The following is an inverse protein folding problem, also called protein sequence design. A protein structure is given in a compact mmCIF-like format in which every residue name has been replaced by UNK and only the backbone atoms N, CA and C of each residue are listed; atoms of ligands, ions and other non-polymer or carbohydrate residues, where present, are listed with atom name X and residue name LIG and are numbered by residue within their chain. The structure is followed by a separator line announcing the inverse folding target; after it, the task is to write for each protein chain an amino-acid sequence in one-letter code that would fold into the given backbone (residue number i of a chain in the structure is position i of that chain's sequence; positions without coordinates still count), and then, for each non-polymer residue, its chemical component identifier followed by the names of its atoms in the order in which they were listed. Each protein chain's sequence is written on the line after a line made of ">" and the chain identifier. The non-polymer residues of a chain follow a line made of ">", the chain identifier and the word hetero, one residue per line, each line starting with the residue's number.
data_IF_252758333743
#
_entry.id   IF_252758333743
#
_cell.length_a   1.000
_cell.length_b   1.000
_cell.length_c   1.000
_cell.angle_alpha   90.00
_cell.angle_beta   90.00
_cell.angle_gamma   90.00
#
_symmetry.space_group_name_H-M   'P 1'
#
loop_
_entity.id
_entity.type
_entity.pdbx_description
1 polymer ?
#
# COMPACT_ATOMS: atom_id res chain seq x y z
N UNK A 1 -24.40 -20.04 33.91
CA UNK A 1 -24.65 -18.90 32.51
C UNK A 1 -23.01 -18.04 32.56
N UNK A 2 -22.32 -19.31 31.52
CA UNK A 2 -21.15 -18.95 30.90
C UNK A 2 -21.59 -17.37 29.62
N UNK A 3 -20.77 -16.37 30.78
CA UNK A 3 -21.19 -15.30 30.03
C UNK A 3 -19.70 -14.91 28.59
N UNK A 4 -19.88 -15.23 27.22
CA UNK A 4 -18.83 -15.34 26.41
C UNK A 4 -18.57 -14.09 26.69
N UNK A 5 -16.95 -13.64 27.12
CA UNK A 5 -16.34 -12.72 27.14
C UNK A 5 -15.73 -12.28 25.60
N UNK A 6 -16.40 -11.28 25.07
CA UNK A 6 -16.01 -11.04 23.78
C UNK A 6 -14.71 -10.59 23.83
N UNK A 7 -13.51 -11.46 23.62
CA UNK A 7 -12.37 -11.45 23.12
C UNK A 7 -12.09 -9.82 22.07
N UNK A 8 -11.62 -9.18 22.13
CA UNK A 8 -11.21 -7.83 21.16
C UNK A 8 -9.85 -8.12 20.82
N UNK A 9 -9.81 -7.80 19.65
CA UNK A 9 -8.54 -7.86 18.31
C UNK A 9 -7.38 -6.93 18.86
N UNK A 10 -6.36 -7.24 19.46
CA UNK A 10 -5.21 -6.28 19.30
C UNK A 10 -4.18 -6.06 18.11
N UNK A 11 -4.20 -5.12 17.68
CA UNK A 11 -3.44 -4.80 16.26
C UNK A 11 -2.19 -3.69 17.03
N UNK A 12 -0.90 -4.29 17.00
CA UNK A 12 0.13 -3.60 16.73
C UNK A 12 1.05 -3.49 15.94
N UNK A 13 1.64 -2.60 15.44
CA UNK A 13 2.73 -2.52 14.47
C UNK A 13 4.24 -1.56 15.29
N UNK A 14 5.13 -2.50 14.42
CA UNK A 14 6.75 -2.01 14.51
C UNK A 14 7.46 -1.70 14.02
N UNK A 15 8.25 -0.69 13.36
CA UNK A 15 9.20 -0.87 12.22
C UNK A 15 10.17 -1.21 13.10
N UNK A 16 11.29 -2.19 12.69
CA UNK A 16 12.11 -2.44 13.22
C UNK A 16 13.60 -2.50 12.49
N UNK A 17 14.61 -2.35 13.27
CA UNK A 17 16.38 -2.78 12.61
C UNK A 17 16.23 -3.99 12.51
N UNK A 18 16.98 -4.31 11.28
CA UNK A 18 17.60 -6.04 11.02
C UNK A 18 18.28 -6.70 12.34
N UNK A 19 18.90 -6.02 13.33
CA UNK A 19 19.42 -6.59 14.58
C UNK A 19 17.77 -6.50 15.40
N UNK A 20 16.97 -5.92 15.53
CA UNK A 20 15.88 -6.27 16.55
C UNK A 20 14.89 -7.15 15.75
N UNK A 21 14.73 -7.26 14.51
CA UNK A 21 14.44 -8.68 14.09
C UNK A 21 15.17 -9.90 14.57
N UNK A 22 16.19 -10.17 14.42
CA UNK A 22 16.68 -10.93 14.69
C UNK A 22 16.84 -11.22 16.24
N UNK A 23 16.91 -10.33 16.74
CA UNK A 23 16.59 -10.65 18.78
C UNK A 23 15.16 -10.99 18.56
N UNK A 24 14.26 -10.35 18.08
CA UNK A 24 12.40 -10.98 18.21
C UNK A 24 12.50 -12.43 17.99
N UNK A 25 12.81 -12.93 16.62
CA UNK A 25 12.68 -13.94 16.30
C UNK A 25 13.57 -15.24 17.38
N UNK A 26 14.53 -14.95 17.39
CA UNK A 26 15.12 -15.48 18.19
C UNK A 26 14.75 -16.14 19.47
N UNK A 27 13.91 -14.99 20.35
CA UNK A 27 13.14 -14.69 21.92
C UNK A 27 11.84 -15.96 21.55
N UNK A 28 11.23 -15.86 20.23
CA UNK A 28 9.84 -16.37 19.99
C UNK A 28 9.66 -17.69 19.37
N UNK A 29 10.99 -18.36 18.95
CA UNK A 29 11.21 -19.26 18.23
C UNK A 29 10.45 -20.44 18.68
N UNK A 30 10.49 -21.05 20.26
CA UNK A 30 9.71 -21.73 21.15
C UNK A 30 8.65 -21.71 20.96
N UNK A 31 7.67 -20.58 20.73
CA UNK A 31 6.56 -20.29 21.03
C UNK A 31 5.19 -19.86 19.79
N UNK A 32 6.19 -19.73 18.66
CA UNK A 32 5.18 -19.81 17.36
C UNK A 32 5.74 -20.42 16.39
N UNK A 33 4.81 -20.86 15.55
CA UNK A 33 4.82 -21.87 14.76
C UNK A 33 5.03 -21.08 13.38
N UNK A 34 5.91 -21.21 12.08
CA UNK A 34 5.71 -20.56 10.99
C UNK A 34 4.78 -21.17 9.74
N UNK A 35 4.04 -20.16 9.27
CA UNK A 35 2.96 -20.58 8.68
C UNK A 35 3.66 -20.94 7.04
N UNK A 36 3.67 -22.28 6.48
CA UNK A 36 4.02 -22.14 5.26
C UNK A 36 2.48 -22.15 3.95
N UNK A 37 2.64 -21.07 3.46
CA UNK A 37 1.28 -21.54 2.41
C UNK A 37 1.60 -22.15 1.08
N UNK A 38 2.78 -22.59 0.62
CA UNK A 38 3.08 -24.11 -0.14
C UNK A 38 4.67 -24.36 0.01
N UNK A 39 4.40 -26.01 0.83
CA UNK A 39 5.93 -26.32 0.77
C UNK A 39 6.99 -26.15 0.30
N UNK A 40 6.46 -26.53 -1.17
CA UNK A 40 7.27 -26.41 -2.26
C UNK A 40 8.31 -25.03 -2.62
N UNK A 41 7.50 -24.16 -2.21
CA UNK A 41 7.69 -22.39 -2.34
C UNK A 41 7.27 -21.77 -1.04
N UNK A 42 8.30 -21.79 0.08
CA UNK A 42 7.86 -21.98 1.19
C UNK A 42 8.20 -20.40 1.94
N UNK A 43 8.62 -19.25 0.27
CA UNK A 43 8.69 -17.74 0.75
C UNK A 43 7.59 -17.37 -0.28
N UNK A 44 6.71 -16.45 0.91
CA UNK A 44 5.64 -15.80 0.43
C UNK A 44 5.98 -14.54 0.20
N UNK A 45 5.04 -13.74 -1.18
CA UNK A 45 5.72 -12.67 -1.31
C UNK A 45 3.37 -11.63 -1.12
N UNK A 46 4.31 -10.75 -1.04
CA UNK A 46 2.47 -10.20 -1.27
C UNK A 46 2.22 -8.89 -2.03
N UNK A 47 1.88 -8.45 -2.86
CA UNK A 47 1.35 -8.17 -4.45
C UNK A 47 0.03 -7.24 -3.45
N UNK A 48 0.28 -5.56 -3.49
CA UNK A 48 -1.60 -4.89 -3.16
C UNK A 48 -1.73 -4.14 -3.83
N UNK A 49 -2.58 -3.82 -4.64
CA UNK A 49 -2.70 -2.29 -5.85
C UNK A 49 -3.83 -2.05 -4.85
N UNK A 50 -3.51 -0.41 -4.56
CA UNK A 50 -4.43 0.22 -3.87
C UNK A 50 -5.34 1.42 -4.89
N UNK A 51 -6.55 1.59 -4.57
CA UNK A 51 -7.41 2.33 -5.81
C UNK A 51 -7.76 3.39 -4.74
N UNK A 52 -7.98 4.71 -5.38
CA UNK A 52 -7.97 5.82 -5.01
C UNK A 52 -8.93 6.85 -6.24
N UNK A 53 -9.27 7.67 -5.98
CA UNK A 53 -10.10 8.78 -7.02
C UNK A 53 -9.06 9.64 -7.67
N UNK A 54 -9.24 10.22 -8.38
CA UNK A 54 -8.71 11.54 -9.40
C UNK A 54 -7.83 12.76 -7.79
N UNK A 55 -9.44 13.02 -6.81
CA UNK A 55 -9.42 13.75 -5.92
C UNK A 55 -8.51 13.20 -4.36
N UNK A 56 -7.92 12.30 -4.39
CA UNK A 56 -7.35 11.39 -3.55
C UNK A 56 -8.47 11.16 -2.51
N UNK A 57 -9.55 10.52 -2.29
CA UNK A 57 -10.93 10.96 -1.56
C UNK A 57 -9.94 9.61 -0.26
N UNK A 58 -9.33 8.48 -0.99
CA UNK A 58 -9.08 7.34 0.44
C UNK A 58 -8.22 7.82 0.79
N UNK A 59 -6.71 8.52 0.26
CA UNK A 59 -5.74 9.34 1.38
C UNK A 59 -6.48 10.09 2.10
N UNK A 60 -7.09 11.15 1.84
CA UNK A 60 -7.40 12.37 2.26
C UNK A 60 -8.21 11.50 3.59
N UNK A 61 -8.69 10.71 3.19
CA UNK A 61 -9.84 9.90 4.77
C UNK A 61 -8.89 9.09 5.34
N UNK A 62 -7.73 8.55 5.46
CA UNK A 62 -6.53 8.20 6.23
C UNK A 62 -6.09 9.43 7.37
N UNK A 63 -6.67 10.49 7.43
CA UNK A 63 -6.06 11.66 7.80
C UNK A 63 -7.56 11.84 9.00
N UNK A 64 -8.73 11.58 8.38
CA UNK A 64 -10.09 11.92 9.15
C UNK A 64 -10.62 10.70 9.93
N UNK A 65 -11.35 11.25 10.77
CA UNK A 65 -12.01 9.97 11.47
C UNK A 65 -12.96 8.68 11.00
N UNK A 66 -12.78 8.82 9.82
CA UNK A 66 -13.40 7.16 9.45
C UNK A 66 -11.96 7.07 7.92
N UNK A 67 -11.47 6.18 8.17
CA UNK A 67 -10.16 5.78 7.18
C UNK A 67 -10.13 4.53 6.60
N UNK A 68 -10.73 4.96 4.71
CA UNK A 68 -10.95 3.95 4.09
C UNK A 68 -9.59 3.32 3.17
N UNK A 69 -10.06 2.02 2.54
CA UNK A 69 -9.01 1.67 1.57
C UNK A 69 -9.03 0.66 1.10
N UNK A 70 -9.94 1.15 -0.11
CA UNK A 70 -10.23 -0.26 -1.42
C UNK A 70 -8.60 -0.38 -1.91
N UNK A 71 -8.58 -1.79 -1.50
CA UNK A 71 -7.29 -2.79 -2.23
C UNK A 71 -7.19 -3.51 -2.90
N UNK A 72 -6.54 -4.51 -4.10
CA UNK A 72 -6.79 -5.68 -4.52
C UNK A 72 -5.34 -6.30 -3.96
N UNK A 73 -5.42 -7.85 -3.44
CA UNK A 73 -4.18 -8.55 -3.12
C UNK A 73 -4.32 -9.63 -3.52
N UNK A 74 -2.91 -9.96 -3.81
CA UNK A 74 -2.20 -10.96 -4.67
C UNK A 74 -1.16 -11.94 -3.99
N UNK A 75 -1.00 -13.20 -4.31
CA UNK A 75 0.46 -13.72 -3.25
C UNK A 75 0.79 -14.27 -4.37
N UNK A 76 2.51 -14.22 -3.84
CA UNK A 76 2.94 -15.04 -5.04
C UNK A 76 4.47 -15.68 -3.82
N UNK A 77 4.76 -16.84 -4.52
CA UNK A 77 5.39 -18.10 -3.73
C UNK A 77 6.83 -18.36 -4.64
N UNK A 78 8.27 -18.27 -3.68
CA UNK A 78 9.23 -18.61 -4.45
C UNK A 78 10.06 -20.05 -3.88
N UNK A 79 10.55 -20.41 -4.26
CA UNK A 79 10.99 -21.97 -3.61
C UNK A 79 12.81 -21.41 -2.65
N UNK A 80 13.21 -20.24 -3.23
CA UNK A 80 14.21 -19.75 -2.63
C UNK A 80 14.70 -18.28 -2.51
N UNK A 81 15.09 -17.38 -2.33
CA UNK A 81 15.20 -16.02 -2.34
C UNK A 81 15.93 -15.50 -3.65
N UNK A 82 16.34 -15.84 -4.26
CA UNK A 82 16.84 -16.12 -5.94
C UNK A 82 16.01 -15.98 -6.56
N UNK A 83 15.26 -16.32 -6.68
CA UNK A 83 13.91 -16.91 -7.62
C UNK A 83 12.86 -16.75 -7.70
N UNK A 84 12.37 -15.98 -8.64
CA UNK A 84 10.82 -15.05 -9.04
C UNK A 84 10.07 -15.41 -8.45
N UNK A 85 9.25 -14.95 -7.53
CA UNK A 85 8.00 -15.37 -7.12
C UNK A 85 7.06 -15.36 -8.22
N UNK A 86 6.31 -16.70 -7.73
CA UNK A 86 5.23 -17.39 -8.95
C UNK A 86 3.76 -16.99 -8.68
N UNK A 87 2.96 -16.37 -9.14
CA UNK A 87 1.98 -15.50 -8.92
C UNK A 87 0.33 -16.92 -8.35
N UNK A 88 0.00 -16.95 -7.31
CA UNK A 88 -0.57 -18.00 -6.92
C UNK A 88 -2.03 -17.78 -6.92
N UNK A 89 -2.81 -18.68 -7.43
CA UNK A 89 -4.62 -18.72 -7.73
C UNK A 89 -5.16 -18.04 -6.80
N UNK A 90 -4.65 -17.38 -5.27
CA UNK A 90 -5.30 -16.68 -4.60
C UNK A 90 -5.38 -15.49 -4.50
N UNK A 91 -6.30 -15.14 -5.05
CA UNK A 91 -6.04 -13.08 -4.49
C UNK A 91 -7.70 -12.64 -3.87
N UNK A 92 -7.72 -11.47 -3.50
CA UNK A 92 -8.93 -10.80 -2.61
C UNK A 92 -9.17 -9.33 -3.14
N UNK A 93 -10.16 -8.72 -2.93
CA UNK A 93 -10.30 -7.52 -3.33
C UNK A 93 -10.59 -7.28 -1.75
N UNK A 94 -10.21 -6.00 -1.21
CA UNK A 94 -10.88 -5.54 0.39
C UNK A 94 -11.29 -4.01 0.12
N UNK A 95 -12.56 -4.03 0.82
CA UNK A 95 -12.62 -2.43 1.52
C UNK A 95 -12.50 -2.56 3.13
N UNK A 96 -11.33 -2.01 3.96
CA UNK A 96 -11.18 -1.85 5.12
C UNK A 96 -11.34 -0.21 5.26
N UNK A 97 -12.39 -0.18 6.59
CA UNK A 97 -12.68 0.85 7.17
C UNK A 97 -12.33 0.91 8.83
N UNK A 98 -11.88 2.17 9.41
CA UNK A 98 -11.28 2.43 10.49
C UNK A 98 -11.89 3.80 11.09
N UNK A 99 -12.82 3.88 11.90
CA UNK A 99 -13.67 4.73 12.62
C UNK A 99 -12.79 5.26 14.14
N UNK A 100 -11.80 4.70 14.30
CA UNK A 100 -10.99 5.09 15.43
C UNK A 100 -11.34 4.16 16.78
N UNK A 101 -12.74 3.37 16.68
CA UNK A 101 -13.31 2.43 17.41
C UNK A 101 -13.74 1.39 17.16
N UNK A 102 -13.62 1.27 15.82
CA UNK A 102 -14.04 0.23 15.09
C UNK A 102 -13.95 -0.17 13.95
N UNK A 103 -13.29 -1.47 13.70
CA UNK A 103 -12.89 -1.53 12.50
C UNK A 103 -13.31 -2.70 11.90
N UNK A 104 -14.12 -2.87 10.66
CA UNK A 104 -14.51 -3.65 9.53
C UNK A 104 -13.75 -3.62 8.39
N UNK A 105 -14.18 -5.02 8.02
CA UNK A 105 -13.12 -5.75 6.64
C UNK A 105 -14.13 -5.91 5.78
N UNK A 106 -14.61 -5.34 4.92
CA UNK A 106 -15.47 -6.58 3.49
C UNK A 106 -14.75 -6.85 2.45
N UNK A 107 -14.36 -8.27 2.51
CA UNK A 107 -13.94 -9.03 1.62
C UNK A 107 -14.19 -9.97 0.39
N UNK A 108 -14.03 -9.89 -0.65
CA UNK A 108 -14.58 -10.42 -1.52
C UNK A 108 -12.89 -11.96 -2.19
N UNK A 109 -12.70 -12.88 -1.61
CA UNK A 109 -11.72 -14.02 -2.56
C UNK A 109 -11.96 -14.72 -3.04
N UNK A 110 -11.24 -14.09 -4.66
CA UNK A 110 -11.61 -14.79 -6.02
C UNK A 110 -10.40 -15.68 -6.91
N UNK A 111 -10.42 -16.11 -7.93
CA UNK A 111 -9.33 -15.75 -8.66
C UNK A 111 -8.88 -14.64 -9.08
N UNK A 112 -7.81 -14.56 -9.85
CA UNK A 112 -7.32 -12.98 -10.57
C UNK A 112 -8.31 -12.86 -11.75
N UNK A 113 -8.21 -13.92 -12.44
CA UNK A 113 -9.35 -13.31 -13.62
C UNK A 113 -10.69 -12.93 -13.34
N UNK A 114 -11.47 -13.88 -12.61
CA UNK A 114 -12.56 -13.10 -11.94
C UNK A 114 -12.25 -11.29 -11.06
N UNK A 115 -11.44 -11.53 -10.15
CA UNK A 115 -11.45 -9.94 -9.83
C UNK A 115 -10.98 -8.51 -10.92
N UNK A 116 -10.30 -9.09 -11.72
CA UNK A 116 -9.80 -8.34 -13.25
C UNK A 116 -11.48 -8.22 -13.80
N UNK A 117 -12.03 -9.56 -13.92
CA UNK A 117 -13.57 -8.84 -14.39
C UNK A 117 -14.66 -8.10 -13.76
N UNK A 118 -14.41 -7.99 -12.15
CA UNK A 118 -15.26 -7.16 -11.31
C UNK A 118 -14.45 -6.08 -11.72
N UNK A 119 -13.29 -5.76 -11.45
CA UNK A 119 -12.69 -4.34 -11.57
C UNK A 119 -12.54 -3.88 -12.86
N UNK A 120 -12.36 -4.26 -13.99
CA UNK A 120 -12.44 -3.98 -15.35
C UNK A 120 -13.95 -3.32 -15.67
N UNK A 121 -14.78 -4.61 -15.34
CA UNK A 121 -16.20 -3.92 -15.63
C UNK A 121 -17.17 -3.36 -14.45
N UNK A 122 -15.90 -2.78 -13.65
CA UNK A 122 -16.78 -1.58 -12.69
C UNK A 122 -18.01 -2.48 -11.69
N UNK A 123 -17.99 -3.33 -11.56
CA UNK A 123 -19.02 -3.97 -11.04
C UNK A 123 -20.05 -4.84 -11.60
N UNK A 124 -20.02 -5.08 -12.61
CA UNK A 124 -20.73 -6.04 -13.27
C UNK A 124 -21.55 -6.90 -12.53
N UNK A 125 -22.83 -7.34 -12.27
CA UNK A 125 -23.28 -8.27 -11.83
C UNK A 125 -23.18 -9.40 -12.46
N UNK A 126 -21.60 -10.15 -12.96
CA UNK A 126 -21.79 -11.28 -13.43
C UNK A 126 -21.68 -12.61 -12.62
N UNK A 127 -22.57 -13.18 -13.28
CA UNK A 127 -23.35 -14.42 -12.87
C UNK A 127 -22.32 -15.47 -11.59
N UNK A 128 -20.85 -15.29 -12.26
CA UNK A 128 -19.67 -15.82 -11.65
C UNK A 128 -19.62 -15.59 -10.66
N UNK A 129 -20.12 -14.29 -9.97
CA UNK A 129 -19.93 -14.11 -8.51
C UNK A 129 -21.02 -14.61 -7.32
N UNK A 130 -22.15 -14.68 -8.69
CA UNK A 130 -23.00 -15.32 -7.58
C UNK A 130 -22.92 -16.84 -6.67
N UNK A 131 -21.88 -17.72 -6.68
CA UNK A 131 -21.34 -18.60 -6.49
C UNK A 131 -20.45 -18.27 -4.91
N UNK A 132 -20.45 -16.72 -5.02
CA UNK A 132 -18.70 -16.90 -4.11
C UNK A 132 -19.28 -16.30 -2.71
N UNK A 133 -18.20 -16.52 -1.68
CA UNK A 133 -18.54 -16.81 -0.16
C UNK A 133 -17.89 -15.67 -0.13
N UNK A 134 -17.84 -14.23 0.61
CA UNK A 134 -19.48 -14.15 1.18
C UNK A 134 -19.95 -13.20 0.08
N UNK A 135 -21.30 -13.22 -0.51
CA UNK A 135 -21.83 -12.50 -1.45
C UNK A 135 -22.67 -11.41 -1.21
N UNK A 136 -22.36 -11.22 0.66
CA UNK A 136 -23.17 -9.92 1.09
C UNK A 136 -22.23 -8.86 0.98
N UNK A 137 -20.72 -9.12 0.57
CA UNK A 137 -19.99 -8.46 0.34
C UNK A 137 -19.67 -7.58 -1.02
N UNK A 138 -20.30 -8.41 -1.76
CA UNK A 138 -20.12 -7.78 -3.11
C UNK A 138 -20.66 -6.68 -3.65
N UNK A 139 -22.12 -6.52 -3.00
CA UNK A 139 -22.85 -5.05 -2.73
C UNK A 139 -21.77 -3.91 -2.75
N UNK A 140 -21.33 -4.08 -1.28
CA UNK A 140 -20.21 -2.71 -1.37
C UNK A 140 -18.81 -2.72 -2.00
N UNK A 141 -18.78 -3.46 -2.53
CA UNK A 141 -17.59 -3.75 -3.31
C UNK A 141 -17.39 -2.92 -4.51
N UNK A 142 -18.50 -3.63 -4.76
CA UNK A 142 -19.32 -2.98 -6.48
C UNK A 142 -19.59 -1.41 -6.37
N UNK A 143 -19.96 -1.01 -5.19
CA UNK A 143 -20.59 1.00 -5.34
C UNK A 143 -18.96 1.12 -4.98
N UNK A 144 -18.40 0.56 -3.74
CA UNK A 144 -16.75 1.39 -4.28
C UNK A 144 -16.66 1.91 -5.72
N UNK A 145 -16.20 0.32 -6.61
CA UNK A 145 -15.84 0.21 -7.66
C UNK A 145 -16.75 1.16 -8.94
N UNK A 146 -17.86 1.49 -8.93
CA UNK A 146 -18.47 2.61 -9.44
C UNK A 146 -18.65 3.87 -9.23
N UNK A 147 -17.66 4.30 -8.33
CA UNK A 147 -17.13 5.59 -8.19
C UNK A 147 -16.21 5.93 -9.37
N UNK A 148 -16.84 6.98 -10.48
CA UNK A 148 -16.10 7.51 -11.75
C UNK A 148 -14.71 7.55 -11.82
N UNK A 149 -14.26 8.36 -10.68
CA UNK A 149 -12.84 8.42 -10.83
C UNK A 149 -11.91 7.30 -10.12
N UNK A 150 -12.42 6.20 -9.78
CA UNK A 150 -11.86 5.10 -9.02
C UNK A 150 -10.59 4.73 -10.05
N UNK A 151 -9.79 4.78 -9.71
CA UNK A 151 -8.20 3.80 -10.80
C UNK A 151 -7.40 3.18 -9.81
N UNK A 152 -7.12 2.72 -9.92
CA UNK A 152 -5.68 1.72 -9.18
C UNK A 152 -4.14 2.99 -9.26
N UNK A 153 -3.86 3.49 -7.91
CA UNK A 153 -2.60 4.65 -7.73
C UNK A 153 -1.81 3.81 -7.44
N UNK A 154 -1.28 2.55 -6.77
CA UNK A 154 -0.08 2.51 -6.01
C UNK A 154 -0.19 1.18 -6.42
N UNK A 155 0.34 0.39 -6.75
CA UNK A 155 1.31 -1.46 -6.05
C UNK A 155 2.23 -1.39 -5.11
N UNK A 156 2.45 -2.08 -4.49
CA UNK A 156 3.07 -2.38 -2.85
C UNK A 156 3.82 -4.05 -3.26
N UNK A 157 4.90 -4.54 -3.10
CA UNK A 157 5.73 -5.71 -2.99
C UNK A 157 6.06 -5.65 -1.39
N UNK A 158 5.91 -6.53 -0.66
CA UNK A 158 6.71 -7.24 0.57
C UNK A 158 6.71 -8.91 0.30
N UNK A 159 8.12 -9.01 1.02
CA UNK A 159 8.01 -10.27 1.35
C UNK A 159 7.21 -10.50 2.68
N UNK A 160 6.95 -11.62 3.37
CA UNK A 160 6.20 -11.68 4.22
C UNK A 160 6.26 -13.18 4.76
N UNK A 161 6.85 -13.03 5.96
CA UNK A 161 7.07 -14.42 7.05
C UNK A 161 5.54 -14.20 8.12
N UNK A 162 4.92 -15.23 8.17
CA UNK A 162 3.97 -15.30 8.95
C UNK A 162 4.16 -16.55 10.16
N UNK A 163 3.81 -16.10 11.46
CA UNK A 163 3.24 -16.90 11.93
C UNK A 163 2.50 -17.23 13.27
N UNK A 164 1.79 -18.23 13.65
CA UNK A 164 0.85 -18.30 14.56
C UNK A 164 1.40 -18.48 15.84
N UNK A 165 0.92 -18.72 17.45
CA UNK A 165 1.12 -19.25 18.61
C UNK A 165 -0.64 -18.91 19.10
N UNK A 166 -0.21 -19.39 20.60
CA UNK A 166 -1.39 -19.28 21.31
C UNK A 166 -2.52 -20.47 20.79
N UNK A 167 -2.70 -21.43 20.10
CA UNK A 167 -4.00 -21.67 19.47
C UNK A 167 -4.40 -21.02 18.50
N UNK A 168 -3.84 -20.05 17.91
CA UNK A 168 -4.49 -19.28 16.38
C UNK A 168 -4.44 -17.96 17.28
N UNK A 169 -4.48 -17.86 18.30
CA UNK A 169 -5.28 -16.47 19.21
C UNK A 169 -4.09 -15.49 19.18
N UNK A 170 -2.61 -15.93 18.48
CA UNK A 170 -1.25 -14.69 18.28
C UNK A 170 -0.89 -15.20 16.93
N UNK A 171 -1.16 -13.86 15.98
CA UNK A 171 -0.77 -13.91 14.73
C UNK A 171 0.47 -12.56 14.64
N UNK A 172 1.21 -13.16 14.08
CA UNK A 172 2.86 -12.25 14.23
C UNK A 172 3.24 -12.39 12.46
N UNK A 173 3.16 -11.64 11.89
CA UNK A 173 3.39 -10.78 10.39
C UNK A 173 4.77 -10.14 10.81
N UNK A 174 6.18 -10.75 9.63
CA UNK A 174 7.37 -9.39 9.05
C UNK A 174 6.89 -9.63 8.07
N UNK A 175 6.97 -8.36 7.69
CA UNK A 175 6.88 -7.85 6.25
C UNK A 175 8.24 -6.67 5.95
N UNK A 176 9.21 -7.05 5.08
CA UNK A 176 10.20 -6.72 4.62
C UNK A 176 10.29 -6.36 2.91
N UNK A 177 11.35 -5.75 2.50
CA UNK A 177 11.64 -5.18 1.44
C UNK A 177 10.84 -4.97 0.59
N UNK A 178 10.05 -3.88 1.47
CA UNK A 178 8.73 -2.60 1.02
C UNK A 178 9.21 -2.06 -0.21
N UNK A 179 8.71 -2.20 -1.64
CA UNK A 179 9.04 -1.55 -2.62
C UNK A 179 7.23 -1.02 -3.10
N UNK A 180 7.32 0.35 -3.61
CA UNK A 180 6.17 1.05 -3.49
C UNK A 180 6.63 1.19 -5.35
N UNK A 181 5.52 0.94 -6.48
CA UNK A 181 5.38 0.57 -7.95
C UNK A 181 4.86 1.66 -8.22
N UNK A 182 4.47 2.31 -9.26
CA UNK A 182 3.77 2.48 -10.41
C UNK A 182 2.50 1.50 -10.59
N UNK A 183 0.86 1.10 -10.62
CA UNK A 183 -0.07 0.79 -10.58
C UNK A 183 -0.01 -0.26 -11.46
N UNK A 184 0.12 -2.04 -11.00
CA UNK A 184 0.52 -2.83 -11.49
C UNK A 184 -0.93 -3.59 -11.17
N UNK A 185 -1.64 -3.92 -12.64
CA UNK A 185 -2.83 -4.54 -12.42
C UNK A 185 -2.74 -5.94 -12.82
N UNK A 186 -2.97 -6.74 -12.02
CA UNK A 186 -3.26 -8.71 -11.66
C UNK A 186 -2.44 -9.38 -12.96
N UNK A 187 -1.51 -10.41 -12.52
CA UNK A 187 -0.63 -11.21 -13.23
C UNK A 187 -1.70 -12.10 -13.69
N UNK A 188 -1.15 -13.08 -14.48
CA UNK A 188 -1.35 -14.31 -14.63
C UNK A 188 -0.87 -14.93 -13.49
N UNK A 189 -1.92 -16.38 -13.20
CA UNK A 189 -1.44 -17.06 -12.64
C UNK A 189 -0.67 -18.14 -12.65
N UNK A 190 0.35 -18.78 -12.22
CA UNK A 190 1.56 -19.29 -12.45
C UNK A 190 2.06 -18.54 -13.44
N UNK A 191 2.27 -17.13 -13.34
CA UNK A 191 3.62 -16.87 -14.02
C UNK A 191 4.51 -16.13 -12.87
N UNK A 192 5.72 -16.09 -13.53
CA UNK A 192 6.77 -15.21 -12.38
C UNK A 192 6.13 -13.67 -12.05
N UNK A 193 6.48 -13.63 -11.59
CA UNK A 193 5.72 -11.93 -11.10
C UNK A 193 7.47 -11.26 -10.32
N UNK A 194 7.54 -10.11 -10.56
CA UNK A 194 8.57 -9.15 -9.95
C UNK A 194 7.94 -7.17 -10.28
N UNK A 195 8.49 -6.78 -8.90
CA UNK A 195 8.93 -5.57 -9.38
C UNK A 195 9.38 -5.09 -10.56
N UNK A 196 8.42 -4.33 -11.71
CA UNK A 196 9.79 -4.07 -12.88
C UNK A 196 9.97 -2.39 -12.36
N UNK A 197 11.50 -2.78 -12.59
CA UNK A 197 12.34 -1.76 -12.29
C UNK A 197 11.96 -0.17 -12.77
N UNK A 198 11.50 -0.46 -13.89
CA UNK A 198 10.93 0.96 -14.61
C UNK A 198 9.96 1.99 -13.69
N UNK A 199 8.73 0.30 -13.04
CA UNK A 199 7.86 1.06 -12.36
C UNK A 199 7.83 1.48 -10.74
N UNK A 200 9.34 1.23 -10.27
CA UNK A 200 10.09 1.45 -8.94
C UNK A 200 10.02 3.02 -8.60
N UNK A 201 8.96 3.07 -7.84
CA UNK A 201 8.92 4.62 -7.62
C UNK A 201 9.61 4.83 -6.33
N UNK A 202 9.64 3.99 -5.11
CA UNK A 202 10.49 3.68 -3.68
C UNK A 202 10.35 2.72 -3.35
N UNK A 203 11.61 1.85 -2.54
CA UNK A 203 12.07 1.30 -1.82
C UNK A 203 12.57 1.15 -0.57
N UNK A 204 12.34 0.61 0.48
CA UNK A 204 13.00 0.76 1.76
C UNK A 204 13.26 -0.36 2.45
N UNK A 205 14.32 -0.11 3.22
CA UNK A 205 14.96 -0.92 4.04
C UNK A 205 13.95 -1.44 5.31
N UNK A 206 12.96 -0.70 5.59
CA UNK A 206 11.75 -0.82 6.63
C UNK A 206 11.31 -2.23 6.58
N UNK A 207 11.28 -2.98 7.74
CA UNK A 207 10.97 -3.98 8.20
C UNK A 207 9.87 -3.79 9.26
N UNK A 208 8.51 -4.50 9.31
CA UNK A 208 7.45 -3.81 9.84
C UNK A 208 6.99 -5.43 10.60
N UNK A 209 7.31 -5.63 11.58
CA UNK A 209 5.81 -6.47 12.51
C UNK A 209 4.96 -5.81 12.75
N UNK A 210 3.76 -6.86 12.36
CA UNK A 210 2.60 -6.76 12.90
C UNK A 210 2.47 -8.14 13.72
N UNK A 211 1.98 -7.87 14.95
CA UNK A 211 1.07 -8.34 15.77
C UNK A 211 -0.26 -8.36 16.42
N UNK A 212 -1.26 -9.39 16.36
CA UNK A 212 -2.67 -9.79 16.38
C UNK A 212 -2.46 -10.34 17.21
N UNK A 213 -3.43 -10.31 18.61
CA UNK A 213 -3.81 -11.26 19.40
C UNK A 213 -5.15 -10.74 20.00
N UNK A 214 -5.62 -11.64 20.90
CA UNK A 214 -7.10 -11.81 21.31
C UNK A 214 -7.04 -12.06 22.41
N UNK A 215 -7.69 -11.56 23.71
CA UNK A 215 -7.29 -11.11 24.97
C UNK A 215 -5.67 -10.70 25.70
N UNK A 216 -5.40 -11.18 26.86
CA UNK A 216 -4.49 -10.62 27.01
C UNK A 216 -2.90 -11.24 25.92
N UNK A 217 -1.90 -10.12 26.25
CA UNK A 217 -0.59 -10.42 25.54
C UNK A 217 -0.07 -11.41 26.60
N UNK A 218 0.53 -12.33 25.60
CA UNK A 218 1.44 -13.61 26.55
C UNK A 218 3.00 -12.68 26.93
N UNK A 219 3.39 -13.25 28.32
CA UNK A 219 4.66 -12.39 28.93
C UNK A 219 5.79 -12.86 28.07
N UNK A 220 5.90 -13.60 27.49
CA UNK A 220 7.11 -14.09 26.90
C UNK A 220 7.16 -13.18 25.42
N UNK A 221 5.82 -12.86 25.11
CA UNK A 221 5.46 -11.90 23.70
C UNK A 221 5.83 -10.42 24.54
N UNK A 222 5.70 -10.26 25.14
CA UNK A 222 6.08 -8.61 26.37
C UNK A 222 7.42 -8.57 26.31
N UNK A 223 7.81 -9.76 26.77
CA UNK A 223 9.59 -9.76 26.80
C UNK A 223 10.11 -9.64 25.77
N UNK A 224 9.69 -10.46 24.51
CA UNK A 224 9.93 -10.39 23.46
C UNK A 224 10.26 -9.12 22.62
N UNK A 225 9.18 -7.84 22.91
CA UNK A 225 8.99 -6.69 22.44
C UNK A 225 9.70 -5.51 23.22
N UNK A 226 10.42 -5.79 24.38
CA UNK A 226 11.09 -4.65 25.43
C UNK A 226 11.87 -4.37 24.73
N UNK A 227 12.06 -2.80 24.80
CA UNK A 227 12.90 -1.63 24.29
C UNK A 227 12.26 -1.74 22.50
N UNK A 228 11.08 -2.32 21.92
CA UNK A 228 10.32 -2.01 20.53
C UNK A 228 9.43 -0.88 20.81
N UNK A 229 9.51 0.00 19.90
CA UNK A 229 8.71 1.32 19.74
C UNK A 229 7.38 1.01 18.98
N UNK A 230 6.05 0.86 19.34
CA UNK A 230 5.41 0.94 18.43
C UNK A 230 4.96 2.08 17.47
N UNK A 231 4.62 1.69 16.31
CA UNK A 231 4.82 2.90 14.89
C UNK A 231 3.76 3.01 14.47
N UNK A 232 2.98 3.89 15.77
CA UNK A 232 1.00 4.84 15.47
C UNK A 232 1.00 5.38 14.21
N UNK A 233 0.25 4.97 13.45
CA UNK A 233 -0.41 5.52 12.21
C UNK A 233 0.06 5.25 10.86
N UNK A 234 0.78 4.42 11.33
CA UNK A 234 1.85 3.59 10.29
C UNK A 234 0.62 2.87 9.15
N UNK A 235 1.03 3.08 7.84
CA UNK A 235 0.05 2.88 6.45
C UNK A 235 1.00 2.82 5.28
N UNK A 236 1.28 1.34 4.82
CA UNK A 236 1.89 1.19 3.32
C UNK A 236 1.35 2.16 2.37
N UNK A 237 0.01 2.28 2.37
CA UNK A 237 -0.47 3.13 1.18
C UNK A 237 -0.48 4.81 1.71
N UNK A 238 -0.23 5.28 2.83
CA UNK A 238 0.22 6.48 3.01
C UNK A 238 1.41 6.50 2.36
N UNK A 239 2.22 5.83 3.41
CA UNK A 239 3.99 6.19 2.39
C UNK A 239 4.12 5.81 0.96
N UNK A 240 3.47 4.82 0.37
CA UNK A 240 3.62 4.97 -1.05
C UNK A 240 2.98 5.83 -1.69
N UNK A 241 1.88 6.18 -1.54
CA UNK A 241 1.48 7.46 -1.93
C UNK A 241 2.49 9.44 -2.51
N UNK A 242 2.89 9.08 -0.66
CA UNK A 242 3.41 10.57 -0.24
C UNK A 242 4.88 10.06 -1.11
N UNK A 243 5.61 8.64 -1.69
CA UNK A 243 6.45 8.50 -2.38
C UNK A 243 6.24 8.99 -3.72
N UNK A 244 4.91 8.90 -4.50
CA UNK A 244 4.72 9.17 -5.40
C UNK A 244 4.62 10.36 -5.91
N UNK A 245 4.04 11.18 -4.59
CA UNK A 245 4.17 12.66 -4.95
C UNK A 245 5.25 13.33 -4.89
N UNK A 246 6.39 12.75 -3.76
CA UNK A 246 7.75 13.30 -4.08
C UNK A 246 8.23 13.27 -5.06
N UNK A 247 7.79 11.88 -5.77
CA UNK A 247 8.80 11.61 -6.87
C UNK A 247 8.19 13.10 -8.43
N UNK A 248 6.76 13.14 -8.30
CA UNK A 248 6.24 13.59 -9.32
C UNK A 248 6.90 15.23 -8.95
N UNK A 249 6.61 16.17 -7.65
CA UNK A 249 7.26 17.20 -7.23
C UNK A 249 8.44 17.37 -7.91
N UNK A 250 9.91 16.31 -7.61
CA UNK A 250 10.85 16.14 -8.05
C UNK A 250 11.16 16.36 -9.38
N UNK A 251 10.41 15.78 -10.22
CA UNK A 251 10.02 15.89 -11.62
C UNK A 251 9.84 16.76 -12.29
N UNK A 252 8.71 17.70 -11.44
CA UNK A 252 8.29 18.96 -12.12
C UNK A 252 8.90 20.26 -11.80
N UNK A 253 9.76 20.35 -10.62
CA UNK A 253 10.33 21.51 -10.22
C UNK A 253 11.64 21.89 -10.87
N UNK A 254 12.47 20.96 -12.03
CA UNK A 254 13.45 21.95 -13.22
C UNK A 254 12.46 22.59 -14.13
N UNK A 255 11.11 21.57 -14.27
CA UNK A 255 10.39 21.89 -15.50
C UNK A 255 9.82 23.45 -15.29
N UNK A 256 9.76 23.41 -13.90
CA UNK A 256 8.11 25.05 -13.34
C UNK A 256 9.78 25.88 -13.49
N UNK A 257 10.96 25.81 -12.93
CA UNK A 257 11.95 27.00 -12.92
C UNK A 257 12.49 27.25 -14.36
N UNK A 258 12.42 26.30 -15.54
CA UNK A 258 12.68 26.37 -16.57
C UNK A 258 12.33 27.52 -17.23
N UNK A 259 11.00 27.27 -17.14
CA UNK A 259 9.40 28.34 -17.50
C UNK A 259 9.83 29.56 -16.75
N UNK A 260 10.16 29.66 -15.42
CA UNK A 260 9.96 31.01 -14.79
C UNK A 260 11.26 31.65 -15.60
N UNK A 261 12.14 31.26 -15.64
CA UNK A 261 13.04 31.78 -16.26
C UNK A 261 13.02 31.83 -17.79
N UNK A 262 12.46 31.35 -18.79
CA UNK A 262 12.29 31.95 -19.83
C UNK A 262 11.22 33.09 -19.63
N UNK A 263 9.93 33.42 -19.21
CA UNK A 263 9.24 33.89 -18.96
C UNK A 263 9.50 35.68 -18.15
N UNK A 264 10.83 35.27 -17.47
CA UNK A 264 11.78 36.45 -17.11
C UNK A 264 12.50 36.86 -18.19
N UNK A 265 13.18 36.19 -18.85
CA UNK A 265 13.97 36.50 -19.91
C UNK A 265 13.05 37.27 -20.95
N UNK A 266 11.97 36.59 -21.19
CA UNK A 266 11.20 37.42 -22.19
C UNK A 266 10.61 38.92 -21.67
N UNK A 267 10.30 38.66 -20.65
CA UNK A 267 10.31 40.37 -19.91
C UNK A 267 11.48 41.58 -19.97
N UNK A 268 12.42 40.58 -19.61
CA UNK A 268 13.35 41.60 -20.02
C UNK A 268 13.83 42.09 -21.09
N UNK A 269 13.35 41.42 -22.36
CA UNK A 269 14.15 41.26 -23.63
C UNK A 269 12.42 42.47 -24.52
N UNK A 270 11.43 42.12 -23.70
CA UNK A 270 10.10 43.04 -23.86
C UNK A 270 10.27 44.61 -23.21
N UNK A 271 11.01 44.88 -22.23
CA UNK A 271 11.42 46.18 -21.25
C UNK A 271 12.66 46.78 -22.24
N UNK A 272 13.81 46.03 -22.52
CA UNK A 272 14.90 46.11 -23.41
C UNK A 272 14.13 47.11 -24.59
N UNK A 273 13.28 46.37 -25.50
CA UNK A 273 12.89 46.90 -26.67
C UNK A 273 11.90 48.36 -26.64
N UNK A 274 10.65 48.35 -25.41
CA UNK A 274 10.71 49.64 -24.66
C UNK A 274 11.05 50.59 -24.42
N UNK A 275 12.47 50.25 -23.98
CA UNK A 275 13.66 51.55 -23.32
C UNK A 275 14.12 52.50 -24.42
N UNK A 276 13.76 52.01 -25.86
CA UNK A 276 14.53 53.13 -27.00
C UNK A 276 14.10 53.73 -27.36
N UNK A 277 12.84 54.80 -26.85
CA UNK A 277 12.04 55.56 -27.68
C UNK A 277 12.18 56.29 -27.09
N UNK A 278 13.06 56.99 -27.13
CA UNK A 278 13.65 58.34 -25.96
C UNK A 278 15.42 59.14 -26.23
N UNK A 279 15.27 58.69 -27.77
CA UNK A 279 15.99 59.79 -28.55
C UNK A 279 15.50 60.18 -29.58
N UNK A 280 14.63 61.75 -29.65
CA UNK A 280 14.64 63.18 -30.44
C UNK A 280 14.16 64.09 -29.75
N UNK A 281 14.73 65.01 -29.21
CA UNK A 281 14.35 66.15 -29.31
C UNK A 281 15.90 67.21 -28.92
N UNK A 282 16.36 67.09 -30.21
CA UNK A 282 17.28 68.61 -30.40
C UNK A 282 16.67 69.70 -30.83
N UNK A 283 16.84 70.52 -30.16
CA UNK A 283 16.26 71.95 -30.46
C UNK A 283 17.37 72.68 -31.49
N UNK A 284 16.52 73.02 -32.35
CA UNK A 284 17.42 73.93 -33.10
C UNK A 284 17.83 75.32 -32.68
N UNK A 285 18.75 75.78 -33.17
CA UNK A 285 19.66 77.15 -33.81
C UNK A 285 18.77 78.11 -34.24
N UNK A 286 18.98 79.37 -33.63
CA UNK A 286 18.89 80.62 -34.04
C UNK A 286 19.84 81.43 -33.28
#
# INVERSE_FOLDING_TARGET
>A
MSGVVESVEHEERFVLTRAQVTRFFAAIGRHATVETYDQARPIAYTRTTYFDTDDSFYLRSCHGPIARRLRLREYAMAASLEDAPVLSAAACLELKQNTGTARSKVRIQASPTLLRMLIERRGLRDPAFASMDPLSALPTLQSELSIPTIAPRLTTWYRRAAMTAESGRLRITLDERLTFCRPQIIGVVGAEVAPNAADIVASGPARILEIKHWGERPLWLARALEGMEPAHGFSKFKMGMEAISRKLEALVRPIAAERDAEADAQRDAETALTGTSDFASIPGAV
#
